data_IF_473646189615
#
_entry.id   IF_473646189615
#
_cell.length_a   1.000
_cell.length_b   1.000
_cell.length_c   1.000
_cell.angle_alpha   90.00
_cell.angle_beta   90.00
_cell.angle_gamma   90.00
#
_symmetry.space_group_name_H-M   'P 1'
#
loop_
_entity.id
_entity.type
_entity.pdbx_description
1 polymer ?
#
# COMPACT_ATOMS: atom_id res chain seq x y z
N UNK A 1 17.09 -2.87 11.36
CA UNK A 1 16.99 -1.87 10.87
C UNK A 1 15.40 -1.28 10.39
N UNK A 2 15.48 -0.19 9.89
CA UNK A 2 14.31 0.37 9.12
C UNK A 2 13.59 -0.08 7.66
N UNK A 3 12.76 -0.71 7.39
CA UNK A 3 12.12 -1.50 6.18
C UNK A 3 12.24 0.02 5.35
N UNK A 4 12.21 1.41 5.41
CA UNK A 4 12.78 2.13 5.11
C UNK A 4 13.94 2.82 5.33
N UNK A 5 14.69 3.35 4.02
CA UNK A 5 16.34 4.14 4.41
C UNK A 5 16.33 4.87 5.92
N UNK A 6 15.23 5.67 5.94
CA UNK A 6 14.76 6.44 6.60
C UNK A 6 13.26 6.86 7.05
N UNK A 7 13.49 7.94 8.24
CA UNK A 7 12.06 8.20 8.30
C UNK A 7 11.28 9.15 7.58
N UNK A 8 12.13 10.55 6.33
CA UNK A 8 11.48 10.77 5.99
C UNK A 8 11.16 10.15 4.10
N UNK A 9 11.88 9.05 4.38
CA UNK A 9 11.22 7.97 3.20
C UNK A 9 9.84 7.55 3.11
N UNK A 10 9.93 6.69 4.39
CA UNK A 10 8.83 6.33 5.11
C UNK A 10 7.20 7.58 4.74
N UNK A 11 7.65 8.60 5.65
CA UNK A 11 6.52 9.41 5.71
C UNK A 11 6.66 10.13 3.82
N UNK A 12 6.87 9.68 3.18
CA UNK A 12 7.20 10.40 1.62
C UNK A 12 6.05 9.39 1.00
N UNK A 13 6.62 7.90 1.04
CA UNK A 13 5.97 6.82 1.09
C UNK A 13 4.44 6.53 1.44
N UNK A 14 3.88 6.75 2.85
CA UNK A 14 2.87 7.02 3.25
C UNK A 14 1.69 8.27 2.48
N UNK A 15 2.57 9.75 2.75
CA UNK A 15 1.84 10.53 1.70
C UNK A 15 1.60 10.05 0.36
N UNK A 16 2.63 9.50 -0.37
CA UNK A 16 2.44 9.13 -2.14
C UNK A 16 1.07 7.74 -2.16
N UNK A 17 1.25 7.30 -1.16
CA UNK A 17 0.52 5.40 -1.36
C UNK A 17 -0.47 5.56 -0.18
N UNK A 18 -0.04 5.55 0.96
CA UNK A 18 -0.90 5.07 2.23
C UNK A 18 -1.87 5.84 1.65
N UNK A 19 -1.50 7.23 2.63
CA UNK A 19 -2.94 8.29 2.52
C UNK A 19 -3.98 7.96 1.81
N UNK A 20 -3.62 8.24 0.76
CA UNK A 20 -4.62 7.72 -0.96
C UNK A 20 -5.01 6.45 -0.82
N UNK A 21 -4.61 5.21 -0.31
CA UNK A 21 -5.64 4.20 -0.78
C UNK A 21 -6.44 3.35 0.22
N UNK A 22 -7.78 2.77 -0.23
CA UNK A 22 -8.49 2.43 0.51
C UNK A 22 -8.10 1.68 1.48
N UNK A 23 -6.83 0.92 1.45
CA UNK A 23 -6.35 0.16 3.22
C UNK A 23 -5.80 0.53 3.90
N UNK A 24 -5.50 1.95 3.72
CA UNK A 24 -5.19 3.41 4.75
C UNK A 24 -6.05 3.85 5.11
N UNK A 25 -5.52 4.51 6.79
CA UNK A 25 -6.11 5.32 7.64
C UNK A 25 -6.72 6.35 7.02
N UNK A 26 -7.45 7.10 7.72
CA UNK A 26 -7.57 8.87 6.96
C UNK A 26 -6.58 9.48 7.51
N UNK A 27 -6.85 10.48 6.46
CA UNK A 27 -5.78 11.66 5.77
C UNK A 27 -5.18 12.30 7.15
N UNK A 28 -4.24 12.21 7.39
CA UNK A 28 -3.26 12.61 8.62
C UNK A 28 -3.68 11.56 9.56
N UNK A 29 -3.60 10.56 9.80
CA UNK A 29 -3.62 9.44 10.87
C UNK A 29 -2.27 8.55 10.88
N UNK A 30 -1.99 8.50 9.90
CA UNK A 30 -0.42 7.79 8.76
C UNK A 30 -1.07 6.58 8.61
N UNK A 31 -0.22 5.45 8.54
CA UNK A 31 -0.17 4.46 7.25
C UNK A 31 -0.52 3.01 8.63
N UNK A 32 -0.79 2.89 9.69
CA UNK A 32 -0.52 2.54 10.54
C UNK A 32 -1.53 1.06 10.70
N UNK A 33 -2.52 1.09 10.06
CA UNK A 33 -3.64 0.33 10.16
C UNK A 33 -3.43 -0.58 8.72
N UNK A 34 -2.98 -0.14 7.71
CA UNK A 34 -2.55 -1.05 6.57
C UNK A 34 -2.12 -2.41 6.70
N UNK A 35 -2.40 -3.34 6.44
CA UNK A 35 -1.93 -4.36 6.60
C UNK A 35 -0.56 -5.22 5.78
N UNK A 36 -0.66 -4.40 4.75
CA UNK A 36 0.99 -4.68 4.10
C UNK A 36 1.92 -4.14 5.01
N UNK A 37 1.78 -2.71 5.10
CA UNK A 37 2.92 -1.91 5.27
C UNK A 37 3.06 -2.35 7.14
N UNK A 38 1.82 -2.67 7.54
CA UNK A 38 2.02 -3.32 9.22
C UNK A 38 2.88 -4.27 9.02
N UNK A 39 3.06 -5.59 7.92
CA UNK A 39 3.71 -7.00 7.73
C UNK A 39 5.40 -6.19 7.08
N UNK A 40 5.48 -5.53 6.50
CA UNK A 40 6.62 -5.27 6.76
C UNK A 40 7.51 -4.46 7.80
N UNK A 41 6.65 -3.19 8.59
CA UNK A 41 7.62 -3.44 9.63
C UNK A 41 7.75 -4.56 10.82
N UNK A 42 6.72 -5.66 11.22
CA UNK A 42 7.05 -6.41 11.62
C UNK A 42 7.86 -7.23 11.17
N UNK A 43 8.00 -8.13 9.95
CA UNK A 43 8.78 -8.81 9.35
C UNK A 43 10.28 -8.47 8.90
N UNK A 44 10.41 -6.91 8.92
CA UNK A 44 11.59 -6.66 8.38
C UNK A 44 13.00 -7.09 8.89
N UNK A 45 12.99 -7.19 9.94
CA UNK A 45 14.35 -7.71 10.20
C UNK A 45 14.80 -9.31 9.89
N UNK A 46 13.56 -10.20 10.21
CA UNK A 46 13.44 -11.74 9.13
C UNK A 46 13.29 -11.83 8.14
N UNK A 47 13.48 -10.65 7.06
CA UNK A 47 13.17 -11.13 5.92
C UNK A 47 14.65 -11.17 4.88
N UNK A 48 16.12 -10.63 5.67
CA UNK A 48 16.97 -10.97 5.01
C UNK A 48 17.61 -12.14 5.81
N UNK A 49 16.88 -13.21 6.44
CA UNK A 49 17.28 -14.81 6.69
C UNK A 49 16.56 -15.71 6.23
N UNK A 50 15.02 -15.30 5.87
CA UNK A 50 14.01 -16.24 4.95
C UNK A 50 14.03 -15.21 3.80
N UNK A 51 14.50 -16.36 2.83
CA UNK A 51 13.94 -15.86 1.38
C UNK A 51 12.48 -15.76 0.51
N UNK A 52 11.94 -16.67 1.45
CA UNK A 52 10.41 -16.88 1.09
C UNK A 52 9.82 -15.56 1.69
N UNK A 53 9.95 -15.18 2.74
CA UNK A 53 9.59 -13.75 3.26
C UNK A 53 9.85 -13.18 2.79
N UNK A 54 11.15 -12.42 2.27
CA UNK A 54 11.64 -11.74 1.34
C UNK A 54 11.02 -11.76 0.12
N UNK A 55 10.53 -12.76 -0.93
CA UNK A 55 10.01 -12.89 -1.91
C UNK A 55 8.27 -12.17 -1.63
N UNK A 56 7.55 -12.97 -0.67
CA UNK A 56 6.09 -12.78 -0.40
C UNK A 56 6.37 -11.18 -0.25
N UNK A 57 7.06 -10.16 0.77
CA UNK A 57 7.11 -8.93 0.86
C UNK A 57 7.55 -8.18 0.00
N UNK A 58 7.92 -8.72 -1.29
CA UNK A 58 8.54 -7.97 -1.97
C UNK A 58 7.44 -7.96 -3.18
N UNK A 59 6.54 -8.88 -3.39
CA UNK A 59 5.17 -9.35 -4.04
C UNK A 59 4.45 -8.10 -3.65
N UNK A 60 4.22 -7.57 -2.28
CA UNK A 60 2.95 -6.26 -2.44
C UNK A 60 4.07 -5.05 -2.60
N UNK A 61 5.15 -4.53 -2.42
CA UNK A 61 5.86 -3.63 -2.39
C UNK A 61 7.05 -4.30 -2.89
N UNK A 62 7.11 -3.89 -4.38
CA UNK A 62 8.30 -3.88 -5.19
C UNK A 62 9.34 -2.83 -4.88
N UNK A 63 10.20 -3.53 -5.00
CA UNK A 63 11.74 -2.85 -4.99
C UNK A 63 12.08 -2.84 -5.95
N UNK A 64 12.32 -1.28 -6.49
CA UNK A 64 12.93 -0.66 -7.97
C UNK A 64 13.97 -1.04 -8.07
N UNK A 65 14.41 -1.44 -9.40
CA UNK A 65 15.49 -2.04 -10.04
C UNK A 65 17.06 -1.16 -9.81
N UNK A 66 16.98 -0.18 -9.03
CA UNK A 66 18.26 0.19 -8.18
C UNK A 66 18.27 -0.55 -7.02
N UNK A 67 17.57 -1.15 -6.18
CA UNK A 67 17.16 -1.80 -4.84
C UNK A 67 17.57 -0.81 -4.37
N UNK A 68 17.41 0.45 -4.38
CA UNK A 68 17.60 2.03 -3.25
C UNK A 68 15.98 1.90 -3.01
N UNK A 69 15.31 2.14 -3.92
CA UNK A 69 13.85 2.70 -3.15
C UNK A 69 12.76 1.26 -3.62
N UNK A 70 11.48 1.85 -2.80
CA UNK A 70 10.38 0.94 -2.98
C UNK A 70 9.69 1.54 -3.84
N UNK A 71 8.22 0.79 -5.23
CA UNK A 71 8.17 1.03 -5.39
C UNK A 71 6.59 1.24 -5.32
N UNK A 72 5.62 1.55 -6.10
CA UNK A 72 4.28 1.37 -5.59
C UNK A 72 3.71 -0.23 -5.24
N UNK A 73 3.06 -0.07 -3.96
CA UNK A 73 2.25 -1.30 -3.08
C UNK A 73 1.58 -1.91 -4.63
N UNK A 74 1.45 -2.88 -4.87
CA UNK A 74 0.72 -3.65 -5.75
C UNK A 74 -0.47 -3.93 -5.14
N UNK A 75 -1.38 -3.37 -3.92
CA UNK A 75 -2.34 -3.58 -3.19
C UNK A 75 -2.93 -1.94 -3.16
N UNK A 76 -2.29 -1.06 -4.05
CA UNK A 76 -2.80 0.13 -3.81
C UNK A 76 -3.94 0.75 -4.96
N UNK A 77 -5.17 0.73 -4.18
CA UNK A 77 -6.42 1.41 -4.78
C UNK A 77 -6.53 2.44 -4.34
N UNK A 78 -7.08 3.31 -5.19
CA UNK A 78 -7.29 4.88 -4.60
C UNK A 78 -8.39 5.03 -4.09
N UNK A 79 -8.62 5.63 -2.87
CA UNK A 79 -10.12 6.08 -1.83
C UNK A 79 -11.39 6.18 -3.10
N UNK A 80 -10.83 6.84 -4.35
CA UNK A 80 -11.81 7.38 -5.72
C UNK A 80 -12.21 6.26 -6.67
N UNK A 81 -11.36 4.98 -6.12
CA UNK A 81 -11.28 3.59 -7.12
C UNK A 81 -11.28 3.58 -8.70
N UNK A 82 -10.03 4.94 -8.85
CA UNK A 82 -9.91 5.16 -10.05
C UNK A 82 -8.65 4.37 -10.51
N UNK A 83 -7.48 4.28 -9.95
CA UNK A 83 -6.30 4.01 -9.86
C UNK A 83 -5.65 2.97 -9.85
N UNK A 84 -5.47 1.56 -10.26
CA UNK A 84 -4.58 0.40 -10.36
C UNK A 84 -4.04 0.02 -11.50
N UNK A 85 -3.18 0.63 -11.57
CA UNK A 85 -1.54 0.50 -12.72
C UNK A 85 -2.36 1.21 -13.92
N UNK A 86 -3.05 2.24 -13.58
CA UNK A 86 -3.69 3.07 -14.62
C UNK A 86 -4.73 1.99 -15.88
N UNK A 87 -5.71 0.98 -14.79
CA UNK A 87 -6.62 0.41 -15.72
C UNK A 87 -7.90 1.23 -14.91
N UNK A 88 -8.95 1.45 -15.23
CA UNK A 88 -9.92 1.92 -14.52
C UNK A 88 -10.17 0.69 -13.80
N UNK A 89 -10.68 0.70 -12.44
CA UNK A 89 -11.55 -0.28 -11.72
C UNK A 89 -13.21 -0.25 -12.07
N UNK A 90 -13.31 -0.95 -12.70
CA UNK A 90 -14.52 -0.72 -13.02
C UNK A 90 -15.71 -0.84 -11.70
N UNK A 91 -15.90 0.23 -11.14
CA UNK A 91 -16.92 0.62 -10.26
C UNK A 91 -18.70 -0.02 -10.45
N UNK A 92 -18.45 -1.20 -10.08
CA UNK A 92 -19.61 -2.15 -10.08
C UNK A 92 -20.94 -0.75 -9.07
N UNK A 93 -21.53 -0.22 -10.04
CA UNK A 93 -22.54 0.57 -9.85
C UNK A 93 -23.94 -0.15 -9.08
N UNK A 94 -24.25 -0.26 -7.93
CA UNK A 94 -24.90 -1.11 -7.05
C UNK A 94 -26.38 -0.37 -7.45
N UNK A 95 -27.15 -0.63 -7.80
CA UNK A 95 -29.11 0.16 -7.96
C UNK A 95 -29.39 0.38 -6.84
N UNK A 96 -28.93 1.77 -6.60
CA UNK A 96 -29.93 2.77 -5.83
C UNK A 96 -31.32 2.49 -6.59
N UNK A 97 -31.95 1.52 -6.12
CA UNK A 97 -33.65 1.47 -6.50
C UNK A 97 -34.62 2.54 -5.51
N UNK A 98 -35.04 3.27 -5.97
CA UNK A 98 -35.75 3.76 -5.49
C UNK A 98 -37.15 3.48 -4.44
N UNK A 99 -37.70 3.74 -3.34
CA UNK A 99 -38.56 3.70 -2.94
C UNK A 99 -39.75 4.72 -2.05
N UNK A 100 -39.88 6.33 -2.41
CA UNK A 100 -40.27 6.78 -2.15
C UNK A 100 -41.91 6.80 -1.95
N UNK A 101 -42.93 6.36 -1.38
CA UNK A 101 -44.61 6.34 -1.12
C UNK A 101 -44.98 6.38 0.00
#
# INVERSE_FOLDING_TARGET
>A
MGYFSNGTEGLDYEHRYCNRCIHGSKEGEGCHECPVLAAHFEFNSDQNSDENLNYILGLFIPIADDKISNEQCAMFITKDGREHNGMPVTQNQGADQEGSG
#
